data_IF_563297734497
#
_entry.id   IF_563297734497
#
_cell.length_a   1.000
_cell.length_b   1.000
_cell.length_c   1.000
_cell.angle_alpha   90.00
_cell.angle_beta   90.00
_cell.angle_gamma   90.00
#
_symmetry.space_group_name_H-M   'P 1'
#
loop_
_entity.id
_entity.type
_entity.pdbx_description
1 polymer ?
#
# COMPACT_ATOMS: atom_id res chain seq x y z
N UNK A 1 -26.52 7.46 11.51
CA UNK A 1 -26.36 6.26 12.34
C UNK A 1 -27.21 5.33 11.74
N UNK A 2 -27.01 4.33 11.33
CA UNK A 2 -27.84 2.58 11.55
C UNK A 2 -28.19 2.37 12.71
N UNK A 3 -29.63 2.29 12.82
CA UNK A 3 -29.95 2.05 14.32
C UNK A 3 -29.71 0.18 13.61
N UNK A 4 -29.07 -0.44 14.55
CA UNK A 4 -29.05 -2.38 13.97
C UNK A 4 -30.04 -3.02 15.19
N UNK A 5 -30.47 -2.49 16.54
CA UNK A 5 -31.78 -3.19 16.93
C UNK A 5 -32.99 -3.37 16.50
N UNK A 6 -33.57 -2.23 15.31
CA UNK A 6 -34.13 -2.75 14.07
C UNK A 6 -34.13 -3.66 13.03
N UNK A 7 -33.12 -4.03 12.77
CA UNK A 7 -32.18 -4.69 11.98
C UNK A 7 -32.90 -6.42 12.16
N UNK A 8 -33.60 -7.42 11.12
CA UNK A 8 -33.14 -8.64 11.26
C UNK A 8 -32.28 -9.36 10.65
N UNK A 9 -32.04 -10.74 10.72
CA UNK A 9 -30.89 -11.37 10.65
C UNK A 9 -30.59 -11.51 8.77
N UNK A 10 -31.92 -10.81 8.10
CA UNK A 10 -31.87 -10.92 6.24
C UNK A 10 -30.87 -9.61 6.45
N UNK A 11 -31.67 -8.13 7.39
CA UNK A 11 -30.54 -7.00 7.34
C UNK A 11 -28.95 -6.76 7.77
N UNK A 12 -29.16 -7.81 9.24
CA UNK A 12 -27.49 -7.51 9.20
C UNK A 12 -26.66 -8.33 8.32
N UNK A 13 -27.21 -9.51 7.80
CA UNK A 13 -26.47 -10.43 6.83
C UNK A 13 -25.87 -9.38 5.13
N UNK A 14 -27.13 -8.59 5.01
CA UNK A 14 -26.83 -7.30 3.82
C UNK A 14 -26.03 -6.00 4.15
N UNK A 15 -26.19 -6.08 5.29
CA UNK A 15 -25.21 -4.60 5.81
C UNK A 15 -23.56 -5.45 6.03
N UNK A 16 -23.52 -6.52 6.26
CA UNK A 16 -21.81 -7.08 6.11
C UNK A 16 -21.89 -7.90 5.27
N UNK A 17 -22.68 -8.07 4.19
CA UNK A 17 -21.27 -8.24 2.86
C UNK A 17 -21.56 -6.71 2.28
N UNK A 18 -22.19 -6.08 2.75
CA UNK A 18 -21.44 -4.23 2.03
C UNK A 18 -20.57 -3.91 2.93
N UNK A 19 -20.60 -4.27 4.11
CA UNK A 19 -19.27 -3.96 4.41
C UNK A 19 -18.00 -4.23 4.29
N UNK A 20 -18.09 -6.11 4.30
CA UNK A 20 -16.88 -6.55 4.08
C UNK A 20 -16.86 -6.67 2.66
N UNK A 21 -17.28 -6.32 1.79
CA UNK A 21 -17.06 -6.11 -0.16
C UNK A 21 -16.66 -4.37 0.39
N UNK A 22 -16.93 -3.51 0.96
CA UNK A 22 -16.10 -2.26 1.18
C UNK A 22 -14.59 -2.60 1.65
N UNK A 23 -14.30 -3.08 2.85
CA UNK A 23 -13.08 -3.26 3.77
C UNK A 23 -12.18 -3.82 2.62
N UNK A 24 -12.57 -5.32 1.71
CA UNK A 24 -11.81 -5.72 0.90
C UNK A 24 -11.13 -4.22 -0.38
N UNK A 25 -12.46 -3.69 -0.66
CA UNK A 25 -11.94 -2.49 -1.41
C UNK A 25 -10.32 -1.72 -1.03
N UNK A 26 -11.18 -1.60 0.43
CA UNK A 26 -10.21 -0.66 1.13
C UNK A 26 -9.01 -1.52 1.07
N UNK A 27 -8.18 -2.48 1.61
CA UNK A 27 -7.15 -3.33 1.74
C UNK A 27 -6.86 -2.87 0.44
N UNK A 28 -7.15 -3.82 -0.53
CA UNK A 28 -7.02 -3.52 -1.99
C UNK A 28 -6.03 -1.88 -2.10
N UNK A 29 -6.75 -0.90 -1.85
CA UNK A 29 -6.25 0.89 -2.12
C UNK A 29 -5.17 0.37 -1.23
N UNK A 30 -5.40 0.25 -0.17
CA UNK A 30 -4.14 0.62 1.02
C UNK A 30 -2.90 -0.19 0.21
N UNK A 31 -3.02 -1.03 -0.26
CA UNK A 31 -1.46 -1.75 -0.84
C UNK A 31 -1.10 -0.96 -2.09
N UNK A 32 -2.33 -0.89 -3.17
CA UNK A 32 -1.80 0.10 -4.29
C UNK A 32 -0.82 1.13 -3.60
N UNK A 33 -1.84 2.21 -2.52
CA UNK A 33 -1.37 2.98 -2.21
C UNK A 33 0.61 3.02 -1.47
N UNK A 34 0.14 2.05 -0.43
CA UNK A 34 1.77 1.73 -0.67
C UNK A 34 2.51 1.18 -1.51
N UNK A 35 2.17 0.50 -2.85
CA UNK A 35 3.16 0.38 -3.28
C UNK A 35 3.80 1.66 -4.16
N UNK A 36 2.88 2.77 -4.32
CA UNK A 36 3.14 3.52 -5.36
C UNK A 36 3.74 5.07 -4.10
N UNK A 37 3.61 5.01 -3.01
CA UNK A 37 4.47 5.58 -1.69
C UNK A 37 5.90 5.08 -1.79
N UNK A 38 5.85 3.49 -1.42
CA UNK A 38 7.26 2.43 -2.30
C UNK A 38 8.34 3.05 -3.84
N UNK A 39 7.56 3.00 -4.66
CA UNK A 39 7.62 3.40 -5.59
C UNK A 39 8.52 5.15 -5.76
N UNK A 40 7.73 6.16 -5.34
CA UNK A 40 8.12 7.76 -5.10
C UNK A 40 9.24 7.64 -4.25
N UNK A 41 9.52 6.88 -2.91
CA UNK A 41 10.32 6.90 -2.36
C UNK A 41 12.12 6.34 -3.29
N UNK A 42 11.82 5.11 -4.04
CA UNK A 42 13.04 4.75 -4.69
C UNK A 42 12.86 5.77 -6.05
N UNK A 43 12.01 6.12 -6.24
CA UNK A 43 12.23 6.82 -7.81
C UNK A 43 12.95 7.90 -7.85
N UNK A 44 12.65 8.91 -6.38
CA UNK A 44 13.04 9.97 -6.08
C UNK A 44 14.51 10.22 -5.26
N UNK A 45 15.02 9.74 -6.11
CA UNK A 45 16.89 9.91 -6.41
C UNK A 45 17.15 11.48 -6.02
N UNK A 46 17.99 11.72 -4.94
CA UNK A 46 18.30 13.16 -5.35
C UNK A 46 18.85 13.18 -6.67
N UNK A 47 18.35 15.15 -7.19
CA UNK A 47 18.97 15.29 -8.37
C UNK A 47 20.33 15.27 -8.61
N UNK A 48 20.91 14.40 -9.60
CA UNK A 48 22.41 14.48 -9.91
C UNK A 48 23.36 13.18 -9.91
N UNK A 49 22.33 12.46 -9.33
CA UNK A 49 23.13 10.81 -9.15
C UNK A 49 23.79 10.64 -10.59
N UNK A 50 22.98 10.51 -12.06
CA UNK A 50 23.26 10.29 -13.43
C UNK A 50 23.99 11.45 -13.90
N UNK A 51 23.75 12.36 -12.84
CA UNK A 51 25.06 13.74 -13.83
C UNK A 51 26.32 13.64 -13.12
N UNK A 52 26.24 12.89 -11.56
CA UNK A 52 27.55 12.42 -11.18
C UNK A 52 28.97 12.07 -12.04
N UNK A 53 29.87 11.73 -11.98
CA UNK A 53 30.99 11.21 -12.64
C UNK A 53 30.92 9.73 -13.08
N UNK A 54 31.01 9.26 -13.76
CA UNK A 54 31.03 7.69 -13.63
C UNK A 54 31.57 6.63 -12.55
N UNK A 55 32.64 7.37 -12.07
CA UNK A 55 33.50 7.09 -10.99
C UNK A 55 32.95 7.22 -9.56
N UNK A 56 32.50 8.37 -9.64
CA UNK A 56 31.59 8.55 -8.10
C UNK A 56 29.85 8.24 -8.38
N UNK A 57 29.24 7.69 -9.00
CA UNK A 57 28.21 6.71 -9.19
C UNK A 57 28.75 5.72 -9.19
N UNK A 58 29.91 4.83 -9.71
CA UNK A 58 30.30 3.62 -9.49
C UNK A 58 30.72 3.96 -7.52
N UNK A 59 30.66 4.86 -6.88
CA UNK A 59 31.31 4.99 -5.48
C UNK A 59 30.42 4.95 -4.76
N UNK A 60 29.23 5.91 -4.66
CA UNK A 60 27.91 6.18 -4.62
C UNK A 60 26.92 5.04 -4.38
N UNK A 61 27.12 4.37 -5.50
CA UNK A 61 26.60 3.12 -5.76
C UNK A 61 26.73 1.91 -5.05
N UNK A 62 28.53 1.39 -4.88
CA UNK A 62 28.74 0.67 -3.88
C UNK A 62 28.44 0.98 -2.70
N UNK A 63 28.74 2.75 -2.05
CA UNK A 63 28.14 2.88 -0.71
C UNK A 63 26.83 2.26 -0.50
N UNK A 64 25.92 2.53 -1.61
CA UNK A 64 24.53 2.65 -1.75
C UNK A 64 24.09 0.86 -1.27
N UNK A 65 24.85 0.02 -1.43
CA UNK A 65 25.13 -1.67 -1.48
C UNK A 65 25.91 -1.85 -0.12
N UNK A 66 26.21 -0.98 0.15
CA UNK A 66 26.69 -1.85 1.78
C UNK A 66 26.34 -0.63 2.69
N UNK A 67 25.63 0.26 2.77
CA UNK A 67 24.68 0.69 3.76
C UNK A 67 23.26 -0.29 4.07
N UNK A 68 23.09 -1.02 2.97
CA UNK A 68 21.81 -1.74 2.85
C UNK A 68 22.31 -3.38 3.49
N UNK A 69 22.94 -3.56 3.83
CA UNK A 69 23.37 -4.72 4.32
C UNK A 69 24.13 -4.43 5.71
N UNK A 70 23.63 -4.38 6.95
CA UNK A 70 23.64 -4.49 8.02
C UNK A 70 25.02 -5.09 9.17
N UNK A 71 25.94 -5.44 7.97
CA UNK A 71 27.05 -5.62 8.03
C UNK A 71 28.14 -4.72 7.88
N UNK A 72 28.34 -3.57 8.43
CA UNK A 72 29.22 -2.17 8.34
C UNK A 72 30.52 -2.77 7.11
N UNK A 73 30.45 -2.21 6.50
CA UNK A 73 32.24 -2.25 5.47
C UNK A 73 32.87 -2.32 6.47
N UNK A 74 33.98 -3.80 6.44
CA UNK A 74 35.13 -3.64 6.89
C UNK A 74 36.09 -2.69 6.38
N UNK A 75 35.91 -1.83 5.59
CA UNK A 75 36.86 -0.74 4.96
C UNK A 75 36.04 0.27 5.74
N UNK A 76 36.72 1.71 5.18
CA UNK A 76 35.84 3.20 5.65
C UNK A 76 35.86 3.07 3.96
N UNK A 77 34.80 3.30 3.82
CA UNK A 77 34.07 3.92 2.01
C UNK A 77 34.31 5.28 2.36
N UNK A 78 35.15 5.94 1.18
CA UNK A 78 36.19 7.03 1.04
C UNK A 78 35.06 8.20 0.85
N UNK A 79 34.17 8.02 0.80
CA UNK A 79 33.01 9.36 0.67
C UNK A 79 32.70 9.50 2.07
N UNK A 80 32.86 11.27 2.63
CA UNK A 80 32.15 11.44 3.55
C UNK A 80 30.80 11.83 3.38
N UNK A 81 30.15 10.90 3.37
CA UNK A 81 28.77 11.28 3.08
C UNK A 81 28.13 13.14 4.13
N UNK A 82 28.65 13.29 4.78
CA UNK A 82 28.63 14.43 5.14
C UNK A 82 27.97 15.79 4.32
N UNK A 83 29.42 15.71 2.80
CA UNK A 83 29.07 16.43 2.42
C UNK A 83 27.66 16.51 1.38
N UNK A 84 26.98 15.36 1.43
CA UNK A 84 25.61 15.34 1.05
C UNK A 84 24.15 14.91 1.69
N UNK A 85 23.97 15.89 1.99
CA UNK A 85 23.27 15.68 3.24
C UNK A 85 21.66 14.46 2.78
N UNK A 86 21.23 15.57 1.31
CA UNK A 86 20.14 14.87 0.92
C UNK A 86 20.18 13.39 0.03
N UNK A 87 21.15 12.68 -0.08
CA UNK A 87 21.67 11.32 -0.23
C UNK A 87 21.64 10.66 1.01
N UNK A 88 21.90 11.17 1.89
CA UNK A 88 22.05 10.39 3.40
C UNK A 88 19.83 10.47 3.69
N UNK A 89 19.79 11.14 3.25
CA UNK A 89 18.03 11.38 4.03
C UNK A 89 17.46 10.46 2.91
N UNK A 90 17.82 10.53 1.72
CA UNK A 90 17.16 9.17 1.13
C UNK A 90 17.39 8.24 0.99
N UNK A 91 19.33 7.50 1.24
CA UNK A 91 18.96 6.21 1.41
C UNK A 91 18.59 5.56 2.81
N UNK A 92 18.32 6.60 4.47
CA UNK A 92 17.51 6.40 5.03
C UNK A 92 15.63 5.88 5.15
N UNK A 93 15.46 6.95 4.00
CA UNK A 93 13.87 6.84 3.75
C UNK A 93 13.80 5.60 2.68
N UNK A 94 15.07 4.71 1.95
CA UNK A 94 14.99 3.96 0.78
C UNK A 94 14.95 2.63 1.54
N UNK A 95 15.85 2.58 2.66
CA UNK A 95 16.48 1.48 3.18
C UNK A 95 15.42 0.47 4.17
N UNK A 96 14.79 1.25 4.12
CA UNK A 96 13.38 0.66 5.20
C UNK A 96 12.76 -0.09 4.38
N UNK A 97 12.20 0.42 3.15
CA UNK A 97 11.29 0.06 2.15
C UNK A 97 12.12 -1.28 1.05
N UNK A 98 13.75 -1.32 0.75
CA UNK A 98 14.15 -2.47 0.78
C UNK A 98 14.07 -3.85 1.21
N UNK A 99 14.38 -3.22 2.34
CA UNK A 99 13.91 -4.67 3.68
C UNK A 99 12.82 -5.31 3.74
N UNK A 100 11.60 -4.27 3.73
CA UNK A 100 10.37 -4.65 3.63
C UNK A 100 9.81 -5.59 2.36
N UNK A 101 10.62 -5.61 1.03
CA UNK A 101 10.22 -6.42 0.30
C UNK A 101 11.59 -6.94 -0.20
N UNK A 102 12.32 -7.55 1.24
CA UNK A 102 13.31 -8.31 0.93
C UNK A 102 14.35 -8.14 -0.23
N UNK A 103 14.67 -7.03 -0.71
CA UNK A 103 15.40 -6.94 -1.98
C UNK A 103 17.01 -6.44 -1.48
N UNK A 104 18.13 -6.68 -2.32
CA UNK A 104 18.98 -6.70 -1.60
C UNK A 104 19.95 -5.66 -2.33
N UNK A 105 18.99 -4.63 -3.51
CA UNK A 105 19.42 -3.67 -4.00
C UNK A 105 18.08 -2.65 -4.45
N UNK A 106 18.70 -1.73 -4.82
CA UNK A 106 17.11 -0.56 -4.95
C UNK A 106 16.48 -1.01 -6.44
N UNK A 107 17.52 -1.31 -7.21
CA UNK A 107 16.80 -1.95 -8.72
C UNK A 107 16.09 -3.46 -8.74
N UNK A 108 16.46 -4.26 -7.82
CA UNK A 108 15.60 -5.23 -7.30
C UNK A 108 14.47 -4.77 -6.65
N UNK A 109 14.45 -3.87 -5.59
CA UNK A 109 13.55 -3.37 -4.49
C UNK A 109 12.02 -2.89 -5.78
N UNK A 110 12.75 -2.25 -6.61
CA UNK A 110 11.81 -1.19 -8.08
C UNK A 110 11.44 -2.38 -8.92
N UNK A 111 12.30 -3.42 -8.87
CA UNK A 111 11.46 -4.67 -10.22
C UNK A 111 10.49 -5.11 -9.19
N UNK A 112 10.64 -5.71 -7.89
CA UNK A 112 9.67 -6.80 -7.14
C UNK A 112 8.17 -5.55 -7.22
N UNK A 113 8.71 -4.69 -6.98
CA UNK A 113 7.50 -4.04 -6.42
C UNK A 113 6.71 -3.38 -7.65
N UNK A 114 7.35 -3.04 -8.85
CA UNK A 114 7.03 -2.83 -10.03
C UNK A 114 6.38 -3.88 -11.26
N UNK A 115 6.62 -5.38 -10.67
CA UNK A 115 6.41 -6.40 -11.13
C UNK A 115 4.27 -6.69 -10.34
N UNK A 116 3.76 -6.74 -11.44
CA UNK A 116 2.83 -7.19 -11.26
C UNK A 116 2.18 -7.71 -9.65
N UNK A 117 1.64 -7.13 -9.21
CA UNK A 117 1.19 -7.62 -7.34
C UNK A 117 -0.52 -8.38 -7.59
N UNK A 118 -0.53 -9.87 -7.57
CA UNK A 118 -1.65 -10.59 -7.42
C UNK A 118 -2.50 -10.34 -6.50
N UNK A 119 -1.92 -9.24 -5.43
CA UNK A 119 -2.35 -9.62 -4.19
C UNK A 119 -3.71 -8.55 -4.07
N UNK A 120 -3.40 -6.58 -4.58
CA UNK A 120 -4.82 -6.07 -4.62
C UNK A 120 -5.19 -6.33 -5.55
N UNK A 121 -5.14 -7.57 -6.65
CA UNK A 121 -6.16 -7.76 -7.83
C UNK A 121 -7.42 -8.88 -6.66
N UNK A 122 -6.14 -9.79 -6.58
CA UNK A 122 -7.45 -10.90 -5.63
C UNK A 122 -8.27 -9.89 -4.48
N UNK A 123 -7.78 -8.84 -3.77
CA UNK A 123 -8.69 -8.04 -2.96
C UNK A 123 -10.06 -7.43 -3.53
N UNK A 124 -9.27 -6.55 -4.67
CA UNK A 124 -10.45 -6.15 -5.16
C UNK A 124 -11.47 -6.71 -5.95
N UNK A 125 -11.06 -7.93 -6.57
CA UNK A 125 -12.06 -9.08 -7.01
C UNK A 125 -12.75 -9.66 -5.79
N UNK A 126 -12.55 -10.05 -4.61
CA UNK A 126 -13.13 -10.33 -3.45
C UNK A 126 -13.85 -9.63 -2.97
N UNK A 127 -13.53 -8.33 -3.30
CA UNK A 127 -14.38 -6.95 -3.03
C UNK A 127 -15.87 -6.98 -3.98
N UNK A 128 -15.59 -7.18 -5.41
CA UNK A 128 -16.66 -6.98 -5.94
C UNK A 128 -17.36 -8.18 -6.10
N UNK A 129 -16.60 -9.39 -5.82
CA UNK A 129 -17.56 -10.56 -5.84
C UNK A 129 -18.70 -10.45 -4.41
N UNK A 130 -18.61 -9.77 -3.34
CA UNK A 130 -19.68 -9.64 -2.35
C UNK A 130 -20.48 -8.92 -2.78
N UNK A 131 -20.25 -7.49 -3.42
CA UNK A 131 -20.84 -6.12 -3.96
C UNK A 131 -22.19 -7.30 -5.21
N UNK A 132 -21.43 -7.96 -5.81
CA UNK A 132 -22.35 -8.72 -6.65
C UNK A 132 -23.54 -9.35 -6.13
N UNK A 133 -23.10 -10.57 -5.34
CA UNK A 133 -23.98 -11.02 -4.46
C UNK A 133 -24.66 -10.24 -3.31
N UNK A 134 -24.26 -8.70 -3.04
CA UNK A 134 -25.24 -7.90 -1.74
C UNK A 134 -26.59 -7.58 -3.15
N UNK A 135 -26.14 -6.84 -4.63
CA UNK A 135 -26.80 -6.55 -5.82
C UNK A 135 -27.85 -7.52 -5.75
N UNK A 136 -27.88 -9.29 -5.75
CA UNK A 136 -28.85 -10.34 -6.56
C UNK A 136 -29.39 -10.41 -5.01
N UNK A 137 -28.87 -10.37 -4.26
CA UNK A 137 -29.57 -10.53 -2.75
C UNK A 137 -30.49 -9.76 -2.37
N UNK A 138 -30.07 -8.01 -2.91
CA UNK A 138 -30.91 -7.37 -2.71
C UNK A 138 -32.70 -7.13 -2.79
N UNK A 139 -33.13 -7.81 -3.96
CA UNK A 139 -34.83 -7.54 -3.94
C UNK A 139 -34.84 -8.67 -2.34
N UNK A 140 -34.29 -9.65 -1.63
CA UNK A 140 -35.33 -10.71 -0.75
C UNK A 140 -34.66 -9.90 0.71
N UNK A 141 -33.74 -8.90 0.90
CA UNK A 141 -33.23 -8.55 2.32
C UNK A 141 -33.92 -6.64 2.36
N UNK A 142 -34.31 -6.32 1.10
CA UNK A 142 -34.62 -4.41 0.99
C UNK A 142 -35.41 -4.59 2.17
N UNK A 143 -36.87 -5.47 2.39
CA UNK A 143 -37.69 -5.04 3.47
C UNK A 143 -37.35 -5.22 5.12
N UNK A 144 -35.79 -5.96 4.78
CA UNK A 144 -35.13 -5.77 6.05
C UNK A 144 -34.16 -4.44 6.04
N UNK A 145 -33.44 -4.21 5.30
CA UNK A 145 -32.50 -3.02 5.10
C UNK A 145 -32.98 -1.75 5.52
N UNK A 146 -34.51 -1.70 4.92
CA UNK A 146 -35.35 -0.50 4.70
C UNK A 146 -36.04 0.24 5.64
N UNK A 147 -35.82 -0.52 6.96
CA UNK A 147 -36.62 -0.75 7.90
C UNK A 147 -36.19 0.74 9.10
N UNK A 148 -34.76 1.26 8.86
CA UNK A 148 -34.41 2.08 9.70
C UNK A 148 -34.25 3.72 8.81
N UNK A 149 -35.07 3.48 7.91
CA UNK A 149 -35.41 4.28 7.01
C UNK A 149 -36.74 5.08 7.28
N UNK A 150 -37.85 4.29 7.42
CA UNK A 150 -38.93 4.44 7.78
C UNK A 150 -39.52 4.98 8.60
N UNK A 151 -38.54 4.17 10.10
CA UNK A 151 -38.97 4.62 11.11
C UNK A 151 -38.69 6.16 11.25
N UNK A 152 -37.96 6.62 10.96
CA UNK A 152 -37.76 8.14 10.73
C UNK A 152 -39.23 9.01 10.33
N UNK A 153 -39.35 8.77 9.27
CA UNK A 153 -40.58 9.23 8.54
C UNK A 153 -41.93 9.43 9.24
N UNK A 154 -42.24 8.41 10.26
CA UNK A 154 -43.52 8.41 11.13
C UNK A 154 -42.98 8.95 12.31
N UNK A 155 -41.87 9.24 12.85
CA UNK A 155 -41.40 10.43 13.92
C UNK A 155 -42.06 11.30 14.08
N UNK A 156 -42.45 12.17 13.01
CA UNK A 156 -42.87 14.01 12.92
C UNK A 156 -44.17 13.58 13.47
#
# INVERSE_FOLDING_TARGET
MINFRILDKKGIFGYSLLLLGLLFFFVAFVKVQTRDYYIDILVNEPYGFNYLDGDQQKLLWFARIDVLLDDRPLGHIPVELDSYPEFREWIYSASPVINSVGSNSISDALKKISSPNKIPITFASLGLFLHIIFFVSLPFIWSSISKPFHLVENGN
#
